data_IF_823795660380
#
_entry.id   IF_823795660380
#
_cell.length_a   1.000
_cell.length_b   1.000
_cell.length_c   1.000
_cell.angle_alpha   90.00
_cell.angle_beta   90.00
_cell.angle_gamma   90.00
#
_symmetry.space_group_name_H-M   'P 1'
#
loop_
_entity.id
_entity.type
_entity.pdbx_description
1 polymer ?
#
# COMPACT_ATOMS: atom_id res chain seq x y z
N UNK A 1 -65.45 -17.19 21.12
CA UNK A 1 -64.26 -17.91 21.10
C UNK A 1 -63.75 -17.61 19.65
N UNK A 2 -62.09 -16.82 19.88
CA UNK A 2 -61.17 -16.75 20.76
C UNK A 2 -60.33 -18.46 19.68
N UNK A 3 -59.67 -17.92 18.67
CA UNK A 3 -58.14 -18.73 18.28
C UNK A 3 -57.42 -17.68 17.22
N UNK A 4 -57.04 -16.77 16.90
CA UNK A 4 -55.65 -16.65 17.00
C UNK A 4 -54.92 -17.30 15.46
N UNK A 5 -54.59 -16.32 14.95
CA UNK A 5 -53.24 -15.87 13.79
C UNK A 5 -52.78 -17.29 12.89
N UNK A 6 -51.85 -16.32 11.80
CA UNK A 6 -51.54 -17.03 10.70
C UNK A 6 -50.00 -17.63 10.39
N UNK A 7 -49.94 -18.23 9.65
CA UNK A 7 -48.36 -19.21 9.05
C UNK A 7 -47.80 -17.85 8.14
N UNK A 8 -46.60 -17.04 8.51
CA UNK A 8 -45.34 -16.61 7.71
C UNK A 8 -45.59 -16.35 5.97
N UNK A 9 -45.48 -15.40 5.76
CA UNK A 9 -44.43 -15.06 5.08
C UNK A 9 -43.49 -15.96 4.26
N UNK A 10 -43.62 -16.33 3.10
CA UNK A 10 -42.11 -16.15 2.03
C UNK A 10 -41.81 -14.71 1.47
N UNK A 11 -40.98 -14.45 2.76
CA UNK A 11 -40.09 -13.51 2.73
C UNK A 11 -39.09 -14.14 1.60
N UNK A 12 -39.02 -13.65 0.23
CA UNK A 12 -37.78 -13.30 -0.81
C UNK A 12 -36.64 -12.51 -0.44
N UNK A 13 -35.66 -13.28 -0.03
CA UNK A 13 -34.31 -12.94 0.57
C UNK A 13 -33.62 -11.98 -0.13
N UNK A 14 -34.02 -10.57 0.11
CA UNK A 14 -32.85 -9.78 -0.70
C UNK A 14 -31.77 -9.92 0.73
N UNK A 15 -30.86 -9.73 0.34
CA UNK A 15 -29.65 -9.78 1.39
C UNK A 15 -29.76 -7.99 2.77
N UNK A 16 -30.50 -8.36 3.66
CA UNK A 16 -30.51 -7.80 4.61
C UNK A 16 -29.15 -7.50 5.05
N UNK A 17 -28.29 -6.50 4.91
CA UNK A 17 -27.23 -6.19 5.17
C UNK A 17 -27.08 -4.75 5.89
N UNK A 18 -27.81 -3.70 5.14
CA UNK A 18 -28.75 -2.39 5.20
C UNK A 18 -29.20 -2.05 6.24
N UNK A 19 -29.87 -2.48 7.05
CA UNK A 19 -30.82 -2.84 8.21
C UNK A 19 -30.24 -3.09 9.28
N UNK A 20 -29.11 -3.63 9.54
CA UNK A 20 -28.33 -3.80 11.23
C UNK A 20 -28.06 -2.30 11.58
N UNK A 21 -27.52 -1.42 11.24
CA UNK A 21 -26.62 -0.42 11.87
C UNK A 21 -28.26 0.74 12.41
N UNK A 22 -27.50 1.08 13.45
CA UNK A 22 -28.66 2.24 13.68
C UNK A 22 -28.12 3.42 12.90
N UNK A 23 -28.93 4.67 13.23
CA UNK A 23 -28.74 6.00 12.17
C UNK A 23 -27.27 6.85 12.84
N UNK A 24 -27.12 6.41 13.94
CA UNK A 24 -26.09 7.38 14.47
C UNK A 24 -24.18 6.37 14.09
N UNK A 25 -24.42 4.86 13.62
CA UNK A 25 -23.41 4.11 13.37
C UNK A 25 -23.73 4.57 11.48
N UNK A 26 -24.96 4.11 11.01
CA UNK A 26 -24.95 5.21 9.58
C UNK A 26 -24.02 6.23 9.54
N UNK A 27 -24.18 6.99 10.39
CA UNK A 27 -23.62 8.48 10.35
C UNK A 27 -22.18 8.61 10.32
N UNK A 28 -21.48 7.50 11.32
CA UNK A 28 -19.82 7.00 11.65
C UNK A 28 -19.86 6.63 10.41
N UNK A 29 -20.59 5.33 9.79
CA UNK A 29 -20.03 4.90 8.23
C UNK A 29 -19.75 5.47 7.24
N UNK A 30 -21.13 6.61 7.17
CA UNK A 30 -20.83 7.49 6.31
C UNK A 30 -19.82 8.71 6.61
N UNK A 31 -19.35 9.10 7.68
CA UNK A 31 -18.20 10.04 7.45
C UNK A 31 -16.83 9.42 7.56
N UNK A 32 -16.74 7.65 7.71
CA UNK A 32 -15.66 6.97 7.67
C UNK A 32 -15.71 6.89 6.46
N UNK A 33 -16.27 6.39 5.21
CA UNK A 33 -16.35 6.29 3.90
C UNK A 33 -16.30 7.94 3.38
N UNK A 34 -16.90 9.08 3.62
CA UNK A 34 -15.86 10.27 3.42
C UNK A 34 -14.64 10.33 3.75
N UNK A 35 -13.90 10.37 4.49
CA UNK A 35 -12.74 10.88 5.40
C UNK A 35 -12.22 9.74 4.28
N UNK A 36 -12.24 8.50 4.31
CA UNK A 36 -11.14 7.73 2.70
C UNK A 36 -11.04 7.91 1.66
N UNK A 37 -12.75 8.51 0.96
CA UNK A 37 -12.62 8.34 0.00
C UNK A 37 -11.80 10.34 -0.68
N UNK A 38 -12.51 11.03 0.63
CA UNK A 38 -11.90 12.37 0.05
C UNK A 38 -10.08 12.10 0.33
N UNK A 39 -9.33 11.29 1.03
CA UNK A 39 -7.94 11.04 1.39
C UNK A 39 -7.60 10.60 -0.06
N UNK A 40 -8.45 9.55 -0.39
CA UNK A 40 -8.18 9.14 -2.01
C UNK A 40 -7.66 9.80 -2.93
N UNK A 41 -8.59 10.71 -3.21
CA UNK A 41 -8.69 12.15 -4.23
C UNK A 41 -7.72 13.19 -4.08
N UNK A 42 -7.25 13.60 -2.60
CA UNK A 42 -6.08 14.44 -2.30
C UNK A 42 -4.88 13.57 -2.69
N UNK A 43 -4.69 12.24 -2.36
CA UNK A 43 -3.44 11.72 -2.03
C UNK A 43 -2.84 11.35 -3.84
N UNK A 44 -4.49 11.24 -4.40
CA UNK A 44 -4.08 11.21 -6.11
C UNK A 44 -3.79 12.72 -7.00
N UNK A 45 -4.26 13.91 -6.43
CA UNK A 45 -4.01 15.02 -7.07
C UNK A 45 -2.79 15.05 -6.64
N UNK A 46 -2.13 15.12 -4.99
CA UNK A 46 -0.84 15.37 -4.61
C UNK A 46 -0.06 14.62 -5.44
N UNK A 47 0.13 13.28 -6.10
CA UNK A 47 0.79 12.05 -6.96
C UNK A 47 0.90 12.80 -8.42
N UNK A 48 -0.07 13.51 -8.78
CA UNK A 48 -0.50 14.25 -10.29
C UNK A 48 0.23 15.27 -10.67
N UNK A 49 0.00 16.10 -8.95
CA UNK A 49 0.35 17.44 -9.90
C UNK A 49 1.26 17.86 -8.54
N UNK A 50 2.41 17.32 -7.88
CA UNK A 50 3.85 17.72 -7.27
C UNK A 50 4.36 16.36 -7.57
N UNK A 51 5.05 17.27 -9.00
CA UNK A 51 6.46 16.33 -9.31
C UNK A 51 7.71 16.79 -8.37
N UNK A 52 8.41 15.73 -8.23
CA UNK A 52 9.41 16.02 -7.30
C UNK A 52 9.77 17.00 -6.33
N UNK A 53 10.09 17.62 -5.15
CA UNK A 53 10.53 18.78 -4.32
C UNK A 53 11.17 19.29 -5.15
N UNK A 54 11.47 20.55 -6.09
CA UNK A 54 12.72 21.01 -6.02
C UNK A 54 13.68 21.26 -5.45
N UNK A 55 15.11 20.97 -5.46
CA UNK A 55 15.76 20.84 -4.46
C UNK A 55 15.70 21.92 -3.56
N UNK A 56 15.62 21.74 -2.65
CA UNK A 56 15.95 22.77 -1.57
C UNK A 56 14.57 23.40 -0.61
N UNK A 57 13.63 22.99 -1.22
CA UNK A 57 11.87 23.34 -0.51
C UNK A 57 12.01 22.18 0.61
N UNK A 58 11.39 22.63 1.87
CA UNK A 58 10.65 21.88 2.31
C UNK A 58 9.59 20.29 2.00
N UNK A 59 9.88 19.49 1.92
CA UNK A 59 9.00 18.30 1.39
C UNK A 59 7.75 18.47 2.35
N UNK A 60 6.80 19.50 2.34
CA UNK A 60 5.40 19.68 2.98
C UNK A 60 4.39 18.00 2.62
N UNK A 61 4.95 16.59 3.46
CA UNK A 61 3.95 15.50 3.33
C UNK A 61 2.56 16.16 3.86
N UNK A 62 1.55 16.99 3.49
CA UNK A 62 0.51 17.23 4.57
C UNK A 62 0.08 15.30 4.44
N UNK A 63 0.17 14.92 3.29
CA UNK A 63 -0.52 13.66 3.61
C UNK A 63 -0.11 12.38 4.54
N UNK A 64 0.87 12.54 4.98
CA UNK A 64 1.36 11.15 5.79
C UNK A 64 1.05 11.51 7.25
N UNK A 65 0.60 12.47 7.83
CA UNK A 65 0.31 13.17 9.15
C UNK A 65 -1.35 12.37 8.68
N UNK A 66 -2.21 13.07 8.11
CA UNK A 66 -3.10 13.09 8.04
C UNK A 66 -3.59 11.67 7.79
N UNK A 67 -2.87 10.83 6.82
CA UNK A 67 -3.04 9.28 6.33
C UNK A 67 -3.18 8.76 7.89
N UNK A 68 -1.90 9.08 8.58
CA UNK A 68 -1.79 8.27 10.16
C UNK A 68 -3.07 8.51 10.94
N UNK A 69 -3.45 9.76 10.50
CA UNK A 69 -4.84 9.93 11.92
C UNK A 69 -5.85 9.70 10.77
N UNK A 70 -6.04 9.52 9.79
CA UNK A 70 -7.68 9.03 9.16
C UNK A 70 -7.26 6.75 9.69
N UNK A 71 -6.24 6.76 9.84
CA UNK A 71 -6.18 4.83 10.04
C UNK A 71 -6.10 4.85 12.18
N UNK A 72 -5.62 5.55 12.06
CA UNK A 72 -6.30 5.94 13.75
C UNK A 72 -7.64 5.60 13.91
N UNK A 73 -8.61 6.90 13.42
CA UNK A 73 -9.51 6.71 13.12
C UNK A 73 -10.79 5.51 12.95
N UNK A 74 -10.33 4.97 11.65
CA UNK A 74 -10.84 4.08 11.22
C UNK A 74 -10.91 2.93 11.89
N UNK A 75 -9.46 2.66 12.39
CA UNK A 75 -9.79 1.61 13.44
C UNK A 75 -10.44 1.54 14.53
N UNK A 76 -10.49 2.68 15.34
CA UNK A 76 -10.92 3.69 16.84
C UNK A 76 -12.23 3.01 16.22
N UNK A 77 -13.17 3.67 15.21
CA UNK A 77 -14.69 3.99 14.89
C UNK A 77 -15.12 2.87 14.12
N UNK A 78 -14.64 2.41 13.34
CA UNK A 78 -15.21 1.11 12.55
C UNK A 78 -14.19 -0.48 13.05
N UNK A 79 -13.19 -0.05 13.57
CA UNK A 79 -12.56 -1.96 13.36
C UNK A 79 -11.94 -2.05 12.79
N UNK A 80 -11.54 -1.32 11.74
CA UNK A 80 -10.61 -1.68 10.49
C UNK A 80 -9.94 -0.57 9.92
N UNK A 81 -8.48 -0.41 9.52
CA UNK A 81 -7.69 0.10 8.71
C UNK A 81 -7.96 -0.30 7.24
N UNK A 82 -8.93 -1.55 6.82
CA UNK A 82 -9.10 -1.45 5.59
C UNK A 82 -9.79 -1.16 5.31
N UNK A 83 -9.79 0.27 4.33
CA UNK A 83 -10.44 1.07 3.52
C UNK A 83 -11.52 -0.15 2.35
N UNK A 84 -10.76 -0.68 1.52
CA UNK A 84 -12.24 -1.11 0.35
C UNK A 84 -13.43 -2.15 1.89
N UNK A 85 -12.95 -2.89 2.96
CA UNK A 85 -13.77 -3.94 3.37
C UNK A 85 -15.15 -1.98 3.87
N UNK A 86 -14.64 -1.21 4.40
CA UNK A 86 -15.05 0.26 4.36
C UNK A 86 -15.92 0.40 3.60
N UNK A 87 -15.47 0.39 2.64
CA UNK A 87 -16.34 1.27 1.34
C UNK A 87 -17.09 -0.27 0.39
N UNK A 88 -17.57 -1.10 0.77
CA UNK A 88 -18.06 -1.95 0.59
C UNK A 88 -19.32 -2.26 1.74
N UNK A 89 -18.75 -2.09 3.09
CA UNK A 89 -19.79 -1.95 3.88
C UNK A 89 -21.30 -1.79 3.57
N UNK A 90 -21.34 -0.55 2.84
CA UNK A 90 -22.46 0.27 1.88
C UNK A 90 -22.37 0.67 0.88
N UNK A 91 -22.36 -0.31 -0.32
CA UNK A 91 -22.07 0.43 -1.50
C UNK A 91 -22.92 1.23 -1.74
N UNK A 92 -24.64 1.31 -1.35
CA UNK A 92 -25.30 2.50 -1.70
C UNK A 92 -24.79 4.12 -1.10
N UNK A 93 -24.46 3.80 0.02
CA UNK A 93 -23.88 5.12 0.75
C UNK A 93 -22.54 5.60 -0.12
N UNK A 94 -21.56 4.29 -0.19
CA UNK A 94 -20.35 4.29 -0.63
C UNK A 94 -20.46 5.37 -2.27
N UNK A 95 -21.52 4.75 -3.04
CA UNK A 95 -21.84 5.69 -4.30
C UNK A 95 -22.10 7.12 -4.12
N UNK A 96 -23.00 7.07 -3.15
CA UNK A 96 -23.54 8.32 -3.33
C UNK A 96 -22.48 9.49 -2.38
N UNK A 97 -21.99 9.36 -1.36
CA UNK A 97 -20.31 9.92 -0.99
C UNK A 97 -20.18 10.53 -2.03
N UNK A 98 -19.39 9.28 -3.01
CA UNK A 98 -18.28 9.30 -4.17
C UNK A 98 -18.92 10.14 -5.10
N UNK A 99 -20.42 10.24 -5.40
CA UNK A 99 -20.79 11.38 -6.72
C UNK A 99 -21.16 12.69 -5.91
N UNK A 100 -20.72 12.72 -4.24
CA UNK A 100 -20.89 14.12 -3.86
C UNK A 100 -19.39 14.65 -3.70
N UNK A 101 -18.59 14.05 -4.32
CA UNK A 101 -16.42 14.46 -4.02
C UNK A 101 -17.04 15.73 -5.13
N UNK A 102 -15.92 16.86 -5.45
CA UNK A 102 -15.38 17.46 -6.34
C UNK A 102 -14.43 17.47 -5.91
N UNK A 103 -14.30 16.59 -7.75
CA UNK A 103 -12.33 16.11 -7.62
C UNK A 103 -11.72 17.58 -8.68
N UNK A 104 -10.25 17.64 -8.72
CA UNK A 104 -10.19 18.64 -9.25
C UNK A 104 -10.03 18.07 -10.91
N UNK A 105 -9.85 19.09 -11.43
CA UNK A 105 -9.61 18.68 -13.24
C UNK A 105 -8.20 18.33 -13.75
N UNK A 106 -7.67 19.43 -13.05
CA UNK A 106 -6.04 19.54 -13.62
C UNK A 106 -5.48 20.38 -12.51
N UNK A 107 -3.63 20.64 -12.70
CA UNK A 107 -2.85 20.45 -11.52
C UNK A 107 -3.12 22.32 -11.60
N UNK A 108 -3.67 22.88 -11.70
CA UNK A 108 -3.77 24.30 -11.62
C UNK A 108 -5.89 24.88 -11.04
N UNK A 109 -6.21 23.74 -11.04
CA UNK A 109 -7.61 24.10 -10.17
C UNK A 109 -7.36 23.84 -8.83
N UNK A 110 -6.60 24.98 -8.40
CA UNK A 110 -6.65 25.44 -6.85
C UNK A 110 -7.53 25.67 -6.35
N UNK A 111 -8.86 26.01 -6.12
CA UNK A 111 -10.31 26.24 -5.65
C UNK A 111 -10.76 24.65 -5.74
N UNK A 112 -10.57 23.75 -6.92
CA UNK A 112 -11.46 22.35 -6.23
C UNK A 112 -10.46 22.11 -5.55
N UNK A 113 -9.34 22.01 -5.66
CA UNK A 113 -8.15 21.14 -4.48
C UNK A 113 -8.72 21.86 -3.55
N UNK A 114 -8.13 23.09 -2.63
CA UNK A 114 -9.05 23.85 -1.65
C UNK A 114 -10.27 23.24 -0.65
N UNK A 115 -11.37 22.92 -1.83
CA UNK A 115 -12.65 22.63 -1.08
C UNK A 115 -12.65 21.46 -1.12
N UNK A 116 -11.54 20.02 -2.01
CA UNK A 116 -11.25 18.96 -1.37
C UNK A 116 -11.12 18.76 0.16
N UNK A 117 -9.66 19.88 0.56
CA UNK A 117 -9.01 19.48 1.37
C UNK A 117 -9.75 20.05 2.55
N UNK A 118 -10.62 21.16 2.65
CA UNK A 118 -11.59 21.61 3.42
C UNK A 118 -12.49 20.27 3.91
N UNK A 119 -13.21 19.60 2.63
CA UNK A 119 -13.82 18.90 2.31
C UNK A 119 -13.52 17.51 3.72
N UNK A 120 -11.80 17.12 3.43
CA UNK A 120 -11.52 16.10 4.00
C UNK A 120 -11.08 16.37 5.47
N UNK A 121 -10.76 17.57 5.75
CA UNK A 121 -10.61 17.79 7.26
C UNK A 121 -11.63 18.02 8.03
N UNK A 122 -12.76 17.99 7.37
CA UNK A 122 -14.50 18.49 7.89
C UNK A 122 -14.81 16.97 7.81
N UNK A 123 -14.36 16.07 7.09
CA UNK A 123 -15.12 14.45 6.87
C UNK A 123 -14.29 14.02 8.33
N UNK A 124 -12.89 14.02 8.39
CA UNK A 124 -12.49 14.00 9.39
C UNK A 124 -12.53 14.30 10.63
N UNK A 125 -13.28 15.27 10.82
CA UNK A 125 -13.36 15.72 12.19
C UNK A 125 -14.73 15.75 12.74
N UNK A 126 -15.59 15.03 11.48
CA UNK A 126 -16.71 14.43 11.64
C UNK A 126 -16.71 12.81 11.74
N UNK A 127 -15.25 12.09 11.49
CA UNK A 127 -15.45 11.43 12.05
C UNK A 127 -14.47 10.78 13.63
N UNK A 128 -14.13 11.77 14.04
CA UNK A 128 -13.31 11.75 15.07
C UNK A 128 -14.19 11.97 16.47
N UNK A 129 -15.61 13.01 16.19
CA UNK A 129 -16.10 12.96 16.83
C UNK A 129 -17.71 12.15 17.36
N UNK A 130 -17.31 11.11 15.86
CA UNK A 130 -18.26 9.82 15.74
C UNK A 130 -18.59 9.01 16.76
N UNK A 131 -19.12 8.31 17.77
CA UNK A 131 -19.48 7.27 18.31
C UNK A 131 -18.91 5.76 17.39
N UNK A 132 -18.43 5.42 18.02
CA UNK A 132 -17.54 4.09 17.39
C UNK A 132 -19.07 3.04 16.81
N UNK A 133 -18.71 2.17 15.90
CA UNK A 133 -19.47 1.12 15.62
C UNK A 133 -19.67 -0.18 17.13
N UNK A 134 -21.02 -0.09 17.35
CA UNK A 134 -21.15 -1.37 18.09
C UNK A 134 -20.55 -2.70 17.33
N UNK A 135 -20.79 -3.09 16.41
CA UNK A 135 -20.11 -4.43 16.13
C UNK A 135 -18.93 -4.10 15.10
N UNK A 136 -17.71 -4.73 14.60
CA UNK A 136 -16.94 -4.72 13.58
C UNK A 136 -18.30 -4.74 12.25
N UNK A 137 -17.25 -3.91 11.37
CA UNK A 137 -17.80 -4.21 9.60
C UNK A 137 -17.73 -5.56 8.89
N UNK A 138 -18.93 -6.13 8.78
CA UNK A 138 -19.28 -7.09 8.74
C UNK A 138 -18.51 -7.70 7.16
N UNK A 139 -17.88 -8.94 6.84
CA UNK A 139 -17.40 -9.24 5.57
C UNK A 139 -18.25 -9.52 5.12
N UNK A 140 -19.30 -8.71 3.76
CA UNK A 140 -19.56 -9.29 2.41
C UNK A 140 -18.76 -10.22 1.77
N UNK A 141 -19.30 -11.72 1.68
CA UNK A 141 -18.44 -12.93 1.62
C UNK A 141 -17.77 -12.76 0.13
N UNK A 142 -17.28 -11.42 -0.83
CA UNK A 142 -16.41 -11.21 -1.90
C UNK A 142 -15.45 -11.07 -0.76
N UNK A 143 -14.57 -10.70 -0.21
CA UNK A 143 -13.27 -10.76 0.36
C UNK A 143 -12.16 -11.22 -0.24
N UNK A 144 -12.20 -12.84 -0.26
CA UNK A 144 -11.09 -13.42 -0.77
C UNK A 144 -10.27 -12.96 -2.33
N UNK A 145 -11.93 -12.83 -2.95
CA UNK A 145 -11.36 -12.65 -4.59
C UNK A 145 -10.95 -10.87 -5.12
N UNK A 146 -11.21 -10.57 -4.16
CA UNK A 146 -10.95 -9.36 -4.20
C UNK A 146 -9.89 -8.16 -3.21
N UNK A 147 -9.56 -8.97 -2.32
CA UNK A 147 -8.42 -8.79 -1.43
C UNK A 147 -6.86 -9.23 -2.25
N UNK A 148 -7.09 -9.97 -3.06
CA UNK A 148 -6.36 -10.43 -3.87
C UNK A 148 -6.15 -10.12 -5.03
N UNK A 149 -7.34 -9.50 -5.76
CA UNK A 149 -7.21 -8.13 -6.38
C UNK A 149 -6.44 -6.91 -6.26
N UNK A 150 -6.92 -6.25 -5.04
CA UNK A 150 -6.07 -5.23 -4.88
C UNK A 150 -4.58 -5.38 -4.09
N UNK A 151 -4.16 -6.18 -3.40
CA UNK A 151 -2.55 -6.67 -3.02
C UNK A 151 -2.15 -7.05 -4.72
N UNK A 152 -3.00 -7.46 -5.26
CA UNK A 152 -2.40 -7.77 -6.85
C UNK A 152 -2.43 -6.16 -7.57
N UNK A 153 -3.12 -5.63 -7.68
CA UNK A 153 -3.35 -4.07 -8.37
C UNK A 153 -1.99 -3.14 -7.39
N UNK A 154 -1.93 -3.35 -5.94
CA UNK A 154 -0.59 -2.63 -5.14
C UNK A 154 0.51 -3.34 -6.02
N UNK A 155 0.89 -4.65 -5.57
CA UNK A 155 1.79 -5.41 -6.28
C UNK A 155 1.96 -5.10 -7.68
N UNK A 156 1.59 -5.20 -8.60
CA UNK A 156 1.38 -4.47 -10.17
C UNK A 156 2.23 -2.99 -10.02
N UNK A 157 1.15 -1.72 -9.34
CA UNK A 157 1.58 -0.51 -9.37
C UNK A 157 3.41 -0.91 -8.56
N UNK A 158 3.74 -1.19 -7.81
CA UNK A 158 5.02 -1.60 -7.02
C UNK A 158 6.14 -1.81 -8.36
N UNK A 159 5.80 -3.16 -9.26
CA UNK A 159 6.42 -3.38 -10.22
C UNK A 159 6.75 -2.33 -11.01
N UNK A 160 5.23 -1.74 -11.70
CA UNK A 160 5.51 -0.44 -12.52
C UNK A 160 6.39 0.22 -12.44
N UNK A 161 6.15 0.93 -11.33
CA UNK A 161 7.00 2.26 -10.55
C UNK A 161 8.89 1.75 -10.32
N UNK A 162 8.96 0.20 -10.58
CA UNK A 162 10.31 -0.26 -9.69
C UNK A 162 11.12 -0.50 -11.80
N UNK A 163 12.42 0.73 -11.31
CA UNK A 163 12.65 0.34 -12.87
C UNK A 163 14.02 -0.78 -12.77
N UNK A 164 14.30 -1.16 -11.73
CA UNK A 164 15.13 -2.63 -11.17
C UNK A 164 14.46 -3.35 -9.76
N UNK A 165 14.18 -4.38 -10.20
CA UNK A 165 14.00 -5.47 -9.09
C UNK A 165 15.01 -6.51 -9.16
N UNK A 166 15.51 -7.01 -7.84
CA UNK A 166 16.41 -7.57 -7.91
C UNK A 166 16.22 -8.45 -6.60
N UNK A 167 16.78 -9.65 -6.57
CA UNK A 167 16.79 -10.77 -5.97
C UNK A 167 18.26 -11.06 -4.72
N UNK A 168 18.47 -10.16 -3.42
CA UNK A 168 20.00 -10.17 -2.98
C UNK A 168 20.27 -11.38 -2.33
N UNK A 169 21.33 -11.83 -1.65
CA UNK A 169 21.61 -12.14 -0.99
C UNK A 169 22.59 -11.80 0.52
N UNK A 170 22.58 -11.99 1.56
CA UNK A 170 23.55 -11.09 2.40
C UNK A 170 25.13 -12.14 2.36
N UNK A 171 25.80 -11.69 1.89
CA UNK A 171 26.94 -12.48 1.89
C UNK A 171 28.28 -11.78 2.38
N UNK A 172 29.30 -12.31 3.32
CA UNK A 172 30.78 -11.60 3.77
C UNK A 172 31.66 -11.54 2.86
N UNK A 173 31.80 -9.88 2.93
CA UNK A 173 32.87 -9.37 1.90
C UNK A 173 33.97 -10.50 1.22
N UNK A 174 34.34 -10.58 2.77
CA UNK A 174 35.37 -11.51 3.02
C UNK A 174 35.46 -13.30 1.76
N UNK A 175 34.36 -13.73 1.62
CA UNK A 175 34.24 -14.86 0.95
C UNK A 175 33.74 -14.48 -0.42
N UNK A 176 34.55 -13.20 -0.68
CA UNK A 176 33.95 -12.53 -2.30
C UNK A 176 35.22 -12.06 -2.91
N UNK A 177 35.42 -12.42 -3.73
CA UNK A 177 36.80 -11.94 -4.76
C UNK A 177 36.74 -10.22 -4.41
N UNK A 178 37.81 -9.20 -5.02
CA UNK A 178 37.58 -7.75 -5.04
C UNK A 178 36.63 -8.22 -6.62
N UNK A 179 36.64 -8.38 -7.42
CA UNK A 179 36.36 -8.31 -9.03
C UNK A 179 34.65 -8.88 -8.47
N UNK A 180 34.33 -9.84 -7.69
CA UNK A 180 32.63 -10.12 -7.61
C UNK A 180 32.24 -8.91 -6.59
N UNK A 181 33.13 -8.38 -5.80
CA UNK A 181 32.86 -7.24 -4.53
C UNK A 181 32.47 -6.03 -5.30
N UNK A 182 33.34 -5.94 -6.49
CA UNK A 182 32.86 -4.21 -7.59
C UNK A 182 31.67 -4.59 -7.92
N UNK A 183 30.88 -5.95 -8.29
CA UNK A 183 29.31 -5.92 -9.01
C UNK A 183 28.45 -6.18 -7.93
N UNK A 184 28.67 -6.34 -6.90
CA UNK A 184 27.46 -5.98 -5.67
C UNK A 184 27.30 -5.38 -4.97
N UNK A 185 26.07 -4.67 -4.66
CA UNK A 185 25.60 -3.66 -3.42
C UNK A 185 26.49 -3.66 -2.63
N UNK A 186 26.57 -2.39 -1.98
CA UNK A 186 27.39 -1.92 -0.71
C UNK A 186 26.28 -1.32 -0.09
N UNK A 187 25.52 -1.96 0.96
CA UNK A 187 24.65 -1.00 1.92
C UNK A 187 25.81 0.23 2.58
N UNK A 188 26.77 -0.02 2.91
CA UNK A 188 27.89 0.49 3.36
C UNK A 188 29.35 -0.03 3.28
N UNK A 189 30.23 0.68 2.74
CA UNK A 189 31.55 0.52 2.64
C UNK A 189 32.28 0.06 3.25
N UNK A 190 31.84 0.42 4.85
CA UNK A 190 32.84 -0.30 5.74
C UNK A 190 32.07 -1.67 6.71
N UNK A 191 30.80 -1.63 6.20
CA UNK A 191 30.37 -3.23 6.57
C UNK A 191 31.04 -4.15 6.17
N UNK A 192 30.78 -5.67 7.12
CA UNK A 192 31.48 -6.36 6.63
C UNK A 192 30.96 -7.70 5.55
N UNK A 193 28.98 -7.30 5.54
CA UNK A 193 28.05 -7.66 4.97
C UNK A 193 28.22 -7.06 3.36
N UNK A 194 27.59 -7.53 2.51
CA UNK A 194 27.02 -6.91 1.35
C UNK A 194 26.13 -7.90 0.82
N UNK A 195 25.00 -7.29 -0.13
CA UNK A 195 24.11 -8.01 -1.20
C UNK A 195 24.27 -8.49 -2.62
N UNK A 196 24.88 -9.80 -2.38
CA UNK A 196 25.11 -10.05 -3.62
C UNK A 196 23.63 -10.28 -4.43
N UNK A 197 23.76 -9.63 -5.62
CA UNK A 197 22.56 -10.20 -6.76
C UNK A 197 22.30 -11.38 -7.06
N UNK A 198 21.41 -11.89 -6.93
CA UNK A 198 21.47 -13.68 -7.96
C UNK A 198 20.45 -13.56 -9.03
N UNK A 199 19.46 -12.61 -8.73
CA UNK A 199 18.85 -12.58 -10.48
C UNK A 199 17.87 -11.09 -10.51
N UNK A 200 17.86 -10.84 -11.49
CA UNK A 200 17.08 -9.76 -11.51
C UNK A 200 15.95 -9.45 -12.52
N UNK A 201 14.95 -8.80 -12.51
CA UNK A 201 13.98 -8.11 -13.66
C UNK A 201 13.95 -6.97 -13.76
N UNK A 202 13.24 -5.98 -15.44
CA UNK A 202 13.40 -5.05 -15.27
C UNK A 202 14.89 -4.60 -15.82
N UNK A 203 15.28 -3.35 -15.71
CA UNK A 203 16.30 -3.29 -15.81
C UNK A 203 17.56 -3.70 -15.12
N UNK A 204 19.05 -4.11 -15.34
CA UNK A 204 20.45 -4.13 -15.00
C UNK A 204 20.37 -3.29 -13.86
N UNK A 205 20.99 -3.71 -12.27
CA UNK A 205 21.29 -2.24 -11.76
C UNK A 205 22.51 -1.74 -12.10
N UNK A 206 23.11 -0.72 -12.10
CA UNK A 206 24.10 -0.11 -12.68
C UNK A 206 24.43 0.54 -11.39
N UNK A 207 25.71 -0.22 -10.37
CA UNK A 207 26.61 -0.07 -9.59
C UNK A 207 25.21 1.04 -8.20
N UNK A 208 24.93 0.12 -7.26
CA UNK A 208 23.97 0.68 -6.31
C UNK A 208 24.96 1.23 -5.17
N UNK A 209 24.19 2.89 -4.92
CA UNK A 209 24.57 3.89 -3.84
C UNK A 209 23.27 3.56 -2.49
N UNK A 210 23.63 2.84 -1.48
CA UNK A 210 22.84 3.05 -0.41
C UNK A 210 21.87 2.46 -0.15
N UNK A 211 21.69 1.09 0.68
CA UNK A 211 21.01 0.59 1.22
C UNK A 211 20.74 1.17 2.43
N UNK A 212 19.72 1.71 3.61
CA UNK A 212 19.99 2.17 5.07
C UNK A 212 19.23 0.43 5.71
N UNK A 213 19.56 -0.39 5.69
CA UNK A 213 19.57 -1.48 6.02
C UNK A 213 20.68 -2.08 6.55
N UNK A 214 21.47 -1.17 7.59
CA UNK A 214 22.75 -1.85 8.58
C UNK A 214 21.82 -3.01 8.83
N UNK A 215 23.03 -4.34 8.20
CA UNK A 215 22.88 -5.72 9.22
C UNK A 215 24.19 -5.66 9.76
N UNK A 216 23.85 -5.01 11.54
CA UNK A 216 25.05 -5.62 12.21
C UNK A 216 24.88 -6.88 12.56
N UNK A 217 26.56 -7.15 13.00
CA UNK A 217 26.71 -8.91 13.14
C UNK A 217 25.98 -9.49 14.17
N UNK A 218 25.36 -8.97 15.29
CA UNK A 218 24.55 -9.17 16.41
C UNK A 218 23.90 -9.57 15.65
N UNK A 219 22.45 -9.04 14.57
CA UNK A 219 21.63 -8.57 14.35
C UNK A 219 21.42 -9.93 12.91
N UNK A 220 22.70 -10.72 12.53
CA UNK A 220 22.72 -11.60 11.40
C UNK A 220 21.58 -12.57 11.03
N UNK A 221 21.89 -13.00 12.84
CA UNK A 221 21.17 -14.19 12.69
C UNK A 221 19.48 -14.41 12.68
N UNK A 222 19.28 -13.14 12.81
CA UNK A 222 17.64 -12.78 13.18
C UNK A 222 17.48 -11.88 11.71
N UNK A 223 18.55 -11.39 11.03
CA UNK A 223 17.90 -10.81 9.71
C UNK A 223 17.75 -12.10 8.06
N UNK A 224 15.85 -12.00 7.26
CA UNK A 224 16.83 -12.75 6.20
C UNK A 224 17.74 -12.76 5.45
N UNK A 225 18.02 -14.43 5.16
CA UNK A 225 19.15 -14.37 3.96
C UNK A 225 19.04 -13.54 2.71
N UNK A 226 17.81 -13.81 2.63
CA UNK A 226 17.81 -13.11 1.18
C UNK A 226 16.46 -12.15 0.95
N UNK A 227 16.83 -11.15 0.01
CA UNK A 227 15.33 -10.30 0.21
C UNK A 227 15.29 -9.94 -0.81
N UNK A 228 13.83 -9.78 -1.94
CA UNK A 228 13.50 -9.29 -2.85
C UNK A 228 13.41 -7.53 -2.99
N UNK A 229 14.32 -6.62 -3.61
CA UNK A 229 14.88 -5.02 -3.14
C UNK A 229 13.83 -4.89 -4.69
N UNK A 230 13.25 -3.77 -4.31
CA UNK A 230 12.35 -2.60 -5.58
C UNK A 230 13.18 -1.63 -5.88
N UNK A 231 13.91 -1.11 -6.77
CA UNK A 231 14.18 -0.17 -6.75
C UNK A 231 13.92 1.34 -8.14
N UNK A 232 13.76 2.63 -7.74
CA UNK A 232 13.25 3.48 -8.57
C UNK A 232 14.15 3.24 -9.94
N UNK A 233 13.87 4.63 -11.07
CA UNK A 233 14.63 5.12 -11.56
C UNK A 233 15.70 5.53 -11.77
N UNK A 234 15.86 6.43 -10.16
CA UNK A 234 16.87 6.64 -10.14
C UNK A 234 18.06 5.63 -8.92
N UNK A 235 17.66 4.52 -8.91
CA UNK A 235 18.11 3.84 -8.30
C UNK A 235 18.15 3.90 -6.55
N UNK A 236 17.15 4.39 -5.99
CA UNK A 236 16.09 4.64 -4.77
C UNK A 236 15.76 3.30 -4.94
N UNK A 237 15.92 3.52 -3.49
CA UNK A 237 15.28 2.24 -2.61
C UNK A 237 13.58 2.17 -2.56
N UNK A 238 12.53 1.46 -3.03
CA UNK A 238 11.01 1.68 -2.94
C UNK A 238 10.90 0.52 -1.44
N UNK A 239 11.11 -0.66 -1.74
CA UNK A 239 10.85 -1.76 -1.17
C UNK A 239 11.36 -2.92 -0.57
N UNK A 240 11.74 -3.19 0.31
CA UNK A 240 12.55 -4.53 0.51
C UNK A 240 11.52 -5.93 0.78
N UNK A 241 11.78 -7.00 0.45
CA UNK A 241 10.67 -8.09 1.04
C UNK A 241 11.74 -9.49 1.78
N UNK A 242 11.66 -9.58 2.91
CA UNK A 242 12.44 -10.75 2.94
C UNK A 242 11.87 -12.13 2.09
N UNK A 243 12.82 -12.70 2.05
CA UNK A 243 12.10 -13.89 0.61
C UNK A 243 11.19 -15.03 1.04
N UNK A 244 11.49 -14.94 2.45
CA UNK A 244 10.12 -16.14 3.22
C UNK A 244 8.57 -15.51 3.40
N UNK A 245 8.83 -14.15 2.78
CA UNK A 245 7.26 -13.20 2.90
C UNK A 245 6.65 -13.01 1.04
N UNK A 246 8.27 -13.10 -0.14
CA UNK A 246 8.29 -12.43 -1.59
C UNK A 246 7.14 -13.58 -2.40
N UNK A 247 6.91 -14.64 -2.11
CA UNK A 247 6.38 -15.43 -2.80
C UNK A 247 5.39 -14.80 -3.73
N UNK A 248 4.44 -14.27 -3.72
CA UNK A 248 3.59 -13.17 -4.22
C UNK A 248 4.22 -12.17 -5.98
N UNK A 249 5.09 -11.38 -5.44
CA UNK A 249 5.44 -11.28 -5.92
C UNK A 249 6.75 -11.57 -6.65
N UNK A 250 7.62 -13.02 -6.45
CA UNK A 250 7.89 -13.64 -7.35
C UNK A 250 6.94 -14.39 -8.51
N UNK A 251 5.79 -14.74 -7.96
CA UNK A 251 4.53 -15.41 -9.14
C UNK A 251 4.58 -14.10 -9.99
N UNK A 252 4.25 -12.97 -9.50
CA UNK A 252 3.94 -11.86 -10.46
C UNK A 252 5.10 -11.40 -11.68
N UNK A 253 6.02 -11.53 -10.85
CA UNK A 253 7.42 -11.34 -11.92
C UNK A 253 8.41 -12.19 -13.22
N UNK A 254 7.51 -13.44 -12.59
CA UNK A 254 7.84 -14.86 -13.40
C UNK A 254 9.15 -14.90 -13.54
N UNK A 255 9.92 -15.38 -14.93
CA UNK A 255 11.41 -15.73 -14.91
C UNK A 255 12.47 -14.20 -14.80
N UNK A 256 13.35 -14.09 -14.03
CA UNK A 256 14.06 -13.71 -14.15
C UNK A 256 15.11 -13.37 -15.19
N UNK A 257 14.81 -11.92 -15.85
CA UNK A 257 15.01 -11.37 -16.90
C UNK A 257 17.00 -11.20 -17.44
N UNK A 258 17.61 -10.88 -16.02
CA UNK A 258 18.56 -11.44 -15.69
C UNK A 258 19.87 -11.70 -14.94
N UNK A 259 20.46 -12.18 -14.21
CA UNK A 259 21.49 -12.84 -13.63
C UNK A 259 23.46 -12.05 -13.52
N UNK A 260 23.78 -12.02 -12.41
CA UNK A 260 25.46 -12.26 -12.75
C UNK A 260 25.79 -13.44 -12.53
N UNK A 261 27.05 -14.17 -13.36
CA UNK A 261 27.61 -15.18 -13.14
C UNK A 261 28.60 -14.85 -11.75
N UNK A 262 29.72 -16.15 -11.49
CA UNK A 262 30.59 -16.43 -10.44
C UNK A 262 31.71 -15.25 -11.06
N UNK A 263 31.77 -14.89 -12.34
CA UNK A 263 32.68 -13.49 -12.63
C UNK A 263 32.14 -12.54 -12.60
N UNK A 264 31.23 -12.23 -12.35
CA UNK A 264 30.42 -11.03 -12.22
C UNK A 264 29.84 -10.13 -13.51
N UNK A 265 29.83 -11.10 -14.51
CA UNK A 265 29.27 -11.20 -16.24
C UNK A 265 27.83 -11.18 -15.63
N UNK A 266 27.03 -9.80 -16.69
CA UNK A 266 25.74 -9.95 -16.77
C UNK A 266 25.77 -10.81 -17.79
N UNK A 267 24.28 -11.75 -17.20
CA UNK A 267 24.01 -12.46 -18.02
C UNK A 267 22.62 -12.06 -18.09
N UNK A 268 22.16 -12.27 -19.30
CA UNK A 268 20.79 -11.63 -20.32
C UNK A 268 19.50 -13.03 -20.46
N UNK A 269 18.68 -13.40 -19.41
CA UNK A 269 17.99 -14.28 -19.77
C UNK A 269 16.92 -14.08 -21.07
N UNK A 270 16.93 -14.95 -22.42
CA UNK A 270 16.12 -14.58 -23.00
C UNK A 270 14.64 -15.04 -23.25
#
# INVERSE_FOLDING_TARGET
MLTVLPLLSVLSAVPALANSYSTSEKRTLQSAISSALHSAEVSKYYLQCKELPAEGEPSVSVTDKQHHRLQTLLQEKVHSNDVEKLLQADAKLTHNVRRGITEPKDCSDSKAYLALLDNYELALFSLEIAMPLSKPIANAATTRSRQASAQRNELNQLIARSNSIALVSVSDKQLLSPVQQANFLHPDYQGRYIFKVEQGWNNSLPNYMGMHIFVAEAELSKTAKQWLVFLDKNNHFIKAIALDNADSYLAALQDPHWRFDVHGNLHRNK
#
